data_IF_294500644855
#
_entry.id   IF_294500644855
#
_cell.length_a   1.000
_cell.length_b   1.000
_cell.length_c   1.000
_cell.angle_alpha   90.00
_cell.angle_beta   90.00
_cell.angle_gamma   90.00
#
_symmetry.space_group_name_H-M   'P 1'
#
loop_
_entity.id
_entity.type
_entity.pdbx_description
1 polymer ?
#
# COMPACT_ATOMS: atom_id res chain seq x y z
N UNK A 1 -26.24 -14.90 -4.38
CA UNK A 1 -26.06 -13.50 -4.47
C UNK A 1 -24.84 -13.39 -4.21
N UNK A 2 -24.38 -11.99 -5.17
CA UNK A 2 -23.06 -11.81 -5.27
C UNK A 2 -22.33 -11.55 -3.55
N UNK A 3 -23.16 -11.16 -2.52
CA UNK A 3 -23.09 -10.91 -1.26
C UNK A 3 -22.32 -12.28 -0.45
N UNK A 4 -22.95 -13.26 -1.05
CA UNK A 4 -22.46 -14.79 -0.54
C UNK A 4 -21.70 -15.28 -1.44
N UNK A 5 -20.43 -14.46 -1.65
CA UNK A 5 -19.57 -14.54 -2.50
C UNK A 5 -18.41 -14.14 -2.13
N UNK A 6 -17.44 -15.37 -0.79
CA UNK A 6 -16.09 -14.86 0.17
C UNK A 6 -15.48 -14.56 -1.03
N UNK A 7 -14.45 -12.84 -0.56
CA UNK A 7 -13.42 -12.50 -1.53
C UNK A 7 -12.54 -12.21 -0.73
N UNK A 8 -11.09 -12.49 -1.71
CA UNK A 8 -9.63 -11.72 -0.87
C UNK A 8 -9.78 -10.88 -1.98
N UNK A 9 -9.75 -9.64 -1.39
CA UNK A 9 -8.62 -8.66 -2.11
C UNK A 9 -7.30 -8.61 -2.13
N UNK A 10 -6.67 -9.69 -2.97
CA UNK A 10 -5.33 -9.45 -3.30
C UNK A 10 -4.43 -8.51 -3.66
N UNK A 11 -4.91 -6.92 -4.07
CA UNK A 11 -4.19 -5.64 -4.18
C UNK A 11 -4.80 -4.34 -4.01
N UNK A 12 -4.89 -3.88 -2.99
CA UNK A 12 -5.61 -2.67 -2.60
C UNK A 12 -3.91 -1.90 -2.00
N UNK A 13 -4.72 -0.28 -1.90
CA UNK A 13 -3.78 0.76 -1.55
C UNK A 13 -4.35 1.40 -0.66
N UNK A 14 -3.76 1.49 1.14
CA UNK A 14 -4.00 2.51 1.76
C UNK A 14 -2.91 3.58 2.05
N UNK A 15 -3.32 4.89 2.25
CA UNK A 15 -2.48 6.07 2.65
C UNK A 15 -3.01 6.82 3.40
N UNK A 16 -2.05 7.40 4.07
CA UNK A 16 -2.43 8.66 5.25
C UNK A 16 -1.65 9.66 4.26
N UNK A 17 -1.56 10.54 3.99
CA UNK A 17 -0.81 11.86 3.51
C UNK A 17 -0.14 12.62 4.63
N UNK A 18 -0.65 13.14 5.77
CA UNK A 18 -0.22 13.48 7.10
C UNK A 18 0.52 12.49 8.10
N UNK A 19 0.65 11.10 7.82
CA UNK A 19 1.06 9.99 8.28
C UNK A 19 2.64 9.69 7.14
N UNK A 20 2.55 9.63 6.66
CA UNK A 20 3.66 9.22 5.54
C UNK A 20 3.67 10.58 4.28
N UNK A 21 4.67 10.29 3.66
CA UNK A 21 5.19 11.30 2.05
C UNK A 21 5.18 10.29 1.08
N UNK A 22 4.40 10.79 -0.19
CA UNK A 22 4.00 9.68 -1.38
C UNK A 22 3.84 10.40 -2.39
N UNK A 23 5.58 11.03 -2.75
CA UNK A 23 5.66 11.77 -3.57
C UNK A 23 4.71 11.88 -4.84
N UNK A 24 4.09 10.92 -5.64
CA UNK A 24 3.15 10.91 -6.53
C UNK A 24 2.14 11.52 -6.01
N UNK A 25 1.58 11.73 -4.78
CA UNK A 25 0.07 12.31 -4.60
C UNK A 25 0.22 13.15 -3.64
N UNK A 26 1.41 14.11 -3.46
CA UNK A 26 1.66 15.05 -3.07
C UNK A 26 2.28 16.07 -3.39
N UNK A 27 3.79 15.72 -4.37
CA UNK A 27 4.57 16.96 -4.91
C UNK A 27 3.70 17.16 -6.07
N UNK A 28 4.74 17.46 -7.03
CA UNK A 28 4.64 17.72 -8.37
C UNK A 28 3.64 16.42 -9.50
N UNK A 29 2.64 16.73 -9.70
CA UNK A 29 2.22 15.76 -10.60
C UNK A 29 2.91 15.05 -11.53
N UNK A 30 2.87 14.00 -12.23
CA UNK A 30 3.78 13.55 -12.70
C UNK A 30 3.20 13.06 -14.28
N UNK A 31 3.44 14.17 -15.05
CA UNK A 31 3.01 14.67 -16.03
C UNK A 31 2.79 13.68 -17.42
N UNK A 32 3.16 12.35 -17.28
CA UNK A 32 2.80 11.31 -18.46
C UNK A 32 2.36 9.74 -17.57
N UNK A 33 1.96 10.26 -16.06
CA UNK A 33 1.52 9.44 -15.19
C UNK A 33 0.48 8.26 -16.45
N UNK A 34 1.09 6.46 -16.18
CA UNK A 34 0.41 5.75 -17.06
C UNK A 34 -1.18 5.56 -17.10
N UNK A 35 -1.81 6.11 -15.70
CA UNK A 35 -3.10 6.30 -15.90
C UNK A 35 -3.92 7.45 -16.02
N UNK A 36 -2.88 8.65 -16.81
CA UNK A 36 -3.60 9.44 -17.16
C UNK A 36 -3.71 10.63 -16.10
N UNK A 37 -4.77 11.43 -15.94
CA UNK A 37 -5.41 12.18 -14.69
C UNK A 37 -5.72 11.39 -13.67
N UNK A 38 -5.05 11.38 -12.36
CA UNK A 38 -4.94 10.93 -11.32
C UNK A 38 -5.34 12.09 -10.05
N UNK A 39 -5.56 12.71 -10.11
CA UNK A 39 -6.08 13.95 -9.41
C UNK A 39 -7.27 13.71 -8.19
N UNK A 40 -8.34 12.50 -8.98
CA UNK A 40 -8.41 11.53 -7.51
C UNK A 40 -8.28 11.19 -6.68
N UNK A 41 -6.43 10.64 -7.27
CA UNK A 41 -6.07 9.43 -6.13
C UNK A 41 -5.78 10.83 -4.86
N UNK A 42 -5.36 11.58 -5.02
CA UNK A 42 -4.85 12.97 -4.44
C UNK A 42 -4.93 13.44 -3.03
N UNK A 43 -5.77 12.16 -1.97
CA UNK A 43 -6.57 12.44 -1.11
C UNK A 43 -6.32 11.28 -0.34
N UNK A 44 -6.59 11.33 1.09
CA UNK A 44 -6.20 10.44 1.94
C UNK A 44 -7.39 8.90 1.70
N UNK A 45 -6.94 7.81 1.82
CA UNK A 45 -7.40 6.77 1.39
C UNK A 45 -7.45 5.47 2.35
N UNK A 46 -8.21 5.44 3.92
CA UNK A 46 -8.62 5.18 4.64
C UNK A 46 -9.10 3.72 5.02
N UNK A 47 -9.55 3.09 5.85
CA UNK A 47 -9.98 1.92 5.67
C UNK A 47 -11.79 2.33 5.91
N UNK A 48 -11.57 2.97 6.48
CA UNK A 48 -13.23 3.97 6.37
C UNK A 48 -13.84 3.78 4.62
N UNK A 49 -13.00 4.16 3.74
CA UNK A 49 -12.90 4.91 2.32
C UNK A 49 -13.31 3.52 1.86
N UNK A 50 -12.02 2.56 2.07
CA UNK A 50 -11.98 1.18 1.47
C UNK A 50 -13.60 0.41 1.68
N UNK A 51 -13.80 0.39 3.09
CA UNK A 51 -15.22 -0.32 3.28
C UNK A 51 -16.68 0.35 2.56
N UNK A 52 -16.43 1.78 2.56
CA UNK A 52 -17.72 2.39 1.67
C UNK A 52 -17.39 2.01 0.45
N UNK A 53 -16.11 1.95 -0.47
CA UNK A 53 -15.85 1.82 -1.60
C UNK A 53 -16.37 0.02 -2.45
N UNK A 54 -16.32 -0.50 -0.84
CA UNK A 54 -16.25 -2.27 -1.28
C UNK A 54 -18.08 -2.69 -0.79
N UNK A 55 -18.59 -1.49 -0.06
CA UNK A 55 -19.53 -1.89 -0.09
C UNK A 55 -20.76 -2.84 -0.86
N UNK A 56 -21.25 -3.81 -0.12
CA UNK A 56 -22.48 -4.91 -1.23
C UNK A 56 -21.29 -6.00 -1.05
N UNK A 57 -20.12 -6.07 -1.22
CA UNK A 57 -19.68 -7.06 -1.13
C UNK A 57 -18.36 -7.97 -0.07
N UNK A 58 -18.69 -9.07 -0.16
CA UNK A 58 -18.02 -10.32 1.16
C UNK A 58 -16.72 -10.26 0.83
N UNK A 59 -15.91 -8.92 1.42
CA UNK A 59 -14.32 -8.55 1.46
C UNK A 59 -13.77 -9.47 2.85
N UNK A 60 -13.39 -10.74 2.91
CA UNK A 60 -12.73 -11.90 4.47
C UNK A 60 -11.14 -11.18 4.45
N UNK A 61 -10.68 -11.30 3.51
CA UNK A 61 -9.32 -10.63 3.87
C UNK A 61 -8.88 -9.62 2.47
N UNK A 62 -7.70 -9.26 3.41
CA UNK A 62 -6.90 -8.00 1.74
C UNK A 62 -5.45 -8.22 2.27
N UNK A 63 -5.22 -7.83 1.07
CA UNK A 63 -3.43 -7.85 0.70
C UNK A 63 -3.38 -6.72 0.13
N UNK A 64 -2.38 -5.49 1.19
CA UNK A 64 -2.00 -4.48 0.80
C UNK A 64 -1.19 -4.63 -0.13
N UNK A 65 -0.56 -3.58 -1.52
CA UNK A 65 0.47 -3.72 -1.81
C UNK A 65 1.08 -2.37 -1.52
N UNK A 66 2.11 -2.25 -1.20
CA UNK A 66 3.31 -1.27 -1.10
C UNK A 66 2.55 0.01 -2.00
N UNK A 67 2.58 1.35 -2.09
CA UNK A 67 2.00 2.50 -2.49
C UNK A 67 3.24 3.81 -2.58
N UNK A 68 4.30 2.90 -2.83
CA UNK A 68 5.59 4.08 -3.23
C UNK A 68 5.60 5.12 -2.56
N UNK A 69 6.05 4.89 -1.03
CA UNK A 69 5.84 5.64 0.24
C UNK A 69 7.72 6.30 0.02
N UNK A 70 8.43 7.25 0.58
CA UNK A 70 9.45 8.01 -0.08
C UNK A 70 10.33 6.91 -0.05
N UNK A 71 11.68 7.10 -0.72
CA UNK A 71 12.74 6.20 -0.66
C UNK A 71 13.25 6.24 0.47
N UNK A 72 13.19 6.97 1.31
CA UNK A 72 13.93 6.99 2.79
C UNK A 72 12.83 6.07 4.19
N UNK A 73 11.76 6.23 3.56
CA UNK A 73 10.78 5.85 4.68
C UNK A 73 10.20 4.39 4.36
N UNK A 74 11.00 3.29 3.82
CA UNK A 74 10.08 2.17 2.87
C UNK A 74 9.59 1.24 4.05
N UNK A 75 10.46 1.47 5.63
CA UNK A 75 9.65 0.18 6.47
C UNK A 75 8.63 0.99 7.18
N UNK A 76 8.80 2.51 7.28
CA UNK A 76 7.85 3.42 7.91
C UNK A 76 6.45 2.88 7.32
N UNK A 77 5.96 2.43 5.80
CA UNK A 77 4.91 2.31 5.60
C UNK A 77 4.41 0.70 6.07
N UNK A 78 5.52 0.11 6.44
CA UNK A 78 4.85 -1.36 7.02
C UNK A 78 4.41 -1.29 8.62
N UNK A 79 5.09 -0.72 9.18
CA UNK A 79 5.03 -0.21 10.50
C UNK A 79 3.56 0.32 10.39
N UNK A 80 3.11 1.72 9.61
CA UNK A 80 1.79 2.12 9.90
C UNK A 80 0.87 1.38 9.39
N UNK A 81 0.98 0.26 8.22
CA UNK A 81 0.28 -0.61 8.09
C UNK A 81 -0.07 -1.41 9.31
N UNK A 82 0.31 -1.86 10.16
CA UNK A 82 0.21 -2.65 11.05
C UNK A 82 -0.06 -2.00 12.36
N UNK A 83 -0.11 -0.71 12.48
CA UNK A 83 -1.34 -0.05 13.25
C UNK A 83 -2.29 -0.27 12.75
N UNK A 84 -2.79 0.54 11.85
CA UNK A 84 -3.73 0.37 10.76
C UNK A 84 -4.74 -1.01 11.27
N UNK A 85 -3.66 -2.49 10.64
CA UNK A 85 -4.63 -3.85 10.95
C UNK A 85 -5.30 -3.68 12.53
N UNK A 86 -3.98 -3.36 13.76
CA UNK A 86 -4.57 -3.57 14.73
C UNK A 86 -5.71 -2.80 15.37
N UNK A 87 -5.63 -1.67 14.52
CA UNK A 87 -6.99 -0.85 15.08
C UNK A 87 -8.44 -1.12 14.43
N UNK A 88 -8.01 -1.68 12.51
CA UNK A 88 -9.29 -1.52 11.96
C UNK A 88 -9.16 -3.20 11.25
N UNK A 89 -8.90 -3.70 11.92
CA UNK A 89 -8.81 -5.29 11.12
C UNK A 89 -8.54 -5.60 10.10
N UNK A 90 -8.06 -4.81 9.27
CA UNK A 90 -7.01 -4.38 7.85
C UNK A 90 -5.90 -3.75 7.61
N UNK A 91 -4.88 -3.93 6.97
CA UNK A 91 -4.89 -5.35 6.11
C UNK A 91 -4.63 -6.62 6.64
N UNK A 92 -4.93 -7.75 6.11
CA UNK A 92 -4.49 -9.16 6.29
C UNK A 92 -3.18 -9.38 6.50
N UNK A 93 -2.54 -9.16 4.97
CA UNK A 93 -1.27 -8.98 4.53
C UNK A 93 -0.65 -8.28 4.00
N UNK A 94 0.77 -8.24 3.33
CA UNK A 94 1.67 -6.98 3.10
C UNK A 94 2.41 -6.92 2.16
N UNK A 95 1.93 -6.43 1.09
CA UNK A 95 3.31 -6.79 0.05
C UNK A 95 4.03 -5.16 0.12
N UNK A 96 5.24 -5.51 0.78
CA UNK A 96 6.12 -4.46 1.38
C UNK A 96 7.08 -3.73 0.65
N UNK A 97 7.62 -3.15 0.23
CA UNK A 97 8.31 -2.17 -0.28
C UNK A 97 9.94 -2.36 -0.46
N UNK A 98 10.74 -2.27 -1.28
CA UNK A 98 11.98 -1.98 -1.21
C UNK A 98 12.49 -2.44 -2.85
N UNK A 99 13.38 -0.93 -2.64
CA UNK A 99 13.71 -0.58 -4.27
C UNK A 99 15.60 -1.59 -3.72
N UNK A 100 14.90 -2.59 -5.18
CA UNK A 100 16.18 -3.41 -5.55
C UNK A 100 17.57 -2.40 -6.31
N UNK A 101 17.14 -1.18 -6.29
CA UNK A 101 18.57 -0.39 -7.32
C UNK A 101 19.36 0.34 -6.06
N UNK A 102 18.95 0.12 -4.61
CA UNK A 102 19.70 1.04 -3.72
C UNK A 102 20.03 0.08 -2.88
N UNK A 103 22.25 0.65 -2.84
CA UNK A 103 22.78 0.06 -1.96
C UNK A 103 22.36 -0.57 -0.31
N UNK A 104 21.25 -0.27 0.11
CA UNK A 104 20.74 -1.27 1.23
C UNK A 104 19.25 -2.11 1.11
N UNK A 105 19.43 -2.04 0.04
CA UNK A 105 18.26 -3.03 -0.77
C UNK A 105 18.23 -4.54 0.14
N UNK A 106 18.81 -5.14 0.71
CA UNK A 106 19.34 -6.73 0.81
C UNK A 106 18.70 -6.17 2.81
N UNK A 107 19.25 -5.47 3.00
CA UNK A 107 18.63 -4.40 4.89
C UNK A 107 17.54 -4.17 4.70
N UNK A 108 16.90 -3.94 3.97
CA UNK A 108 15.11 -3.47 3.73
C UNK A 108 14.87 -4.72 3.38
N UNK A 109 14.71 -5.49 2.44
CA UNK A 109 14.31 -7.14 2.28
C UNK A 109 14.52 -7.61 3.77
N UNK A 110 15.62 -7.66 4.21
CA UNK A 110 15.74 -8.54 5.61
C UNK A 110 14.87 -7.74 6.72
N UNK A 111 15.00 -6.86 7.05
CA UNK A 111 13.58 -5.90 8.19
C UNK A 111 12.60 -6.38 8.17
N UNK A 112 12.08 -5.90 6.27
CA UNK A 112 10.91 -6.50 6.05
C UNK A 112 10.09 -7.72 6.19
N UNK A 113 11.30 -8.82 5.92
CA UNK A 113 10.57 -10.54 6.33
C UNK A 113 10.44 -10.62 7.20
N UNK A 114 11.58 -9.80 8.33
CA UNK A 114 11.08 -10.14 10.04
C UNK A 114 9.52 -9.95 10.29
N UNK A 115 8.90 -8.75 9.43
CA UNK A 115 7.23 -8.20 9.99
C UNK A 115 6.62 -9.47 9.96
N UNK A 116 5.91 -9.88 10.50
CA UNK A 116 4.89 -11.02 10.67
C UNK A 116 3.81 -10.78 9.80
N UNK A 117 3.26 -9.87 9.35
CA UNK A 117 2.75 -9.52 8.21
C UNK A 117 2.87 -9.68 6.96
N UNK A 118 4.13 -9.49 6.56
CA UNK A 118 5.13 -9.33 5.42
C UNK A 118 4.71 -10.86 4.62
N UNK A 119 4.58 -10.67 3.58
CA UNK A 119 4.44 -12.00 2.39
C UNK A 119 5.27 -12.13 1.17
N UNK A 120 5.78 -10.81 0.93
CA UNK A 120 6.57 -10.25 -0.55
C UNK A 120 6.63 -9.01 -0.45
N UNK A 121 7.02 -8.84 -1.12
CA UNK A 121 7.94 -7.35 -1.71
C UNK A 121 7.81 -7.36 -3.21
N UNK A 122 7.61 -5.33 -3.45
CA UNK A 122 7.37 -5.25 -4.73
C UNK A 122 9.24 -4.16 -4.83
N UNK A 123 9.29 -4.09 -6.03
CA UNK A 123 9.86 -2.66 -6.41
C UNK A 123 9.26 -2.87 -7.56
N UNK A 124 9.53 -1.70 -7.58
CA UNK A 124 8.55 -1.36 -9.81
C UNK A 124 9.72 -0.83 -10.56
N UNK A 125 9.99 -1.71 -11.92
CA UNK A 125 11.03 -1.32 -12.45
C UNK A 125 11.03 -0.02 -12.87
N UNK A 126 12.14 0.83 -12.60
CA UNK A 126 12.00 1.87 -13.44
C UNK A 126 12.91 1.95 -14.42
N UNK A 127 12.22 2.57 -16.20
CA UNK A 127 12.36 2.69 -17.46
C UNK A 127 13.22 4.09 -17.11
N UNK A 128 14.54 3.99 -17.13
CA UNK A 128 15.61 5.23 -17.33
C UNK A 128 14.73 6.01 -18.10
#
# INVERSE_FOLDING_TARGET
>A
MVEDIEIIDAHHHLWDLDQGHYPFLTDQPEPDFFLGDYSALRCNYLPRDYRRDSAGHNIIATVHCEAERERTDQIGETLWLKQIAATHGMPTAIVAHAWFDTPDAEDIIAQQAERSMVRGIRSKPRTG
#
